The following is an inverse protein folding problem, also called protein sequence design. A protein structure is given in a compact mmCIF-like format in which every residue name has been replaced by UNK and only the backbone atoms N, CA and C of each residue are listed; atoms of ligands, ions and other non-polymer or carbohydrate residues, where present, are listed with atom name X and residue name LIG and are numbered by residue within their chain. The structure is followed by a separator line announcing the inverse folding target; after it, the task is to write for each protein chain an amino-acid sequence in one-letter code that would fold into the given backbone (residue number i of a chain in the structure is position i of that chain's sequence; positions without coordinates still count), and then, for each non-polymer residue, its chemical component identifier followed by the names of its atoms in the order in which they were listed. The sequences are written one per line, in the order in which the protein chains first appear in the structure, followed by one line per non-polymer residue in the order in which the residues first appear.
data_IF_637817420530
#
_entry.id   IF_637817420530
#
_cell.length_a   1.000
_cell.length_b   1.000
_cell.length_c   1.000
_cell.angle_alpha   90.00
_cell.angle_beta   90.00
_cell.angle_gamma   90.00
#
_symmetry.space_group_name_H-M   'P 1'
#
loop_
_entity.id
_entity.type
_entity.pdbx_description
1 polymer ?
#
# COMPACT_ATOMS: atom_id res chain seq x y z
N UNK A 1 23.51 14.45 -14.21
CA UNK A 1 23.80 13.19 -13.20
C UNK A 1 22.88 11.96 -13.81
N UNK A 2 23.88 11.02 -14.48
CA UNK A 2 23.32 9.82 -15.17
C UNK A 2 22.39 8.65 -14.11
N UNK A 3 21.39 8.00 -14.99
CA UNK A 3 20.06 7.53 -14.25
C UNK A 3 20.74 6.24 -13.36
N UNK A 4 21.75 5.63 -14.15
CA UNK A 4 22.49 4.73 -13.59
C UNK A 4 23.22 4.44 -12.47
N UNK A 5 23.88 5.86 -12.22
CA UNK A 5 24.40 6.46 -10.79
C UNK A 5 23.83 6.03 -9.25
N UNK A 6 22.25 6.72 -9.70
CA UNK A 6 21.50 7.22 -8.58
C UNK A 6 20.75 5.22 -8.01
N UNK A 7 20.82 4.53 -8.91
CA UNK A 7 20.37 3.09 -8.74
C UNK A 7 21.39 2.21 -8.26
N UNK A 8 22.82 2.84 -8.33
CA UNK A 8 24.20 1.78 -8.00
C UNK A 8 24.10 2.48 -6.22
N UNK A 9 23.74 3.88 -6.25
CA UNK A 9 23.90 4.65 -4.72
C UNK A 9 22.99 3.78 -4.30
N UNK A 10 21.67 3.88 -4.59
CA UNK A 10 20.58 3.22 -3.35
C UNK A 10 20.62 1.72 -3.61
N UNK A 11 21.05 0.97 -4.52
CA UNK A 11 21.01 -0.56 -3.99
C UNK A 11 22.36 -0.47 -2.81
N UNK A 12 23.33 0.34 -3.05
CA UNK A 12 24.93 0.30 -2.30
C UNK A 12 24.20 0.79 -0.96
N UNK A 13 23.30 1.86 -0.50
CA UNK A 13 22.48 2.17 0.54
C UNK A 13 21.85 1.41 1.24
N UNK A 14 20.99 0.43 0.35
CA UNK A 14 20.18 -0.40 1.19
C UNK A 14 20.95 -1.99 1.78
N UNK A 15 21.82 -2.13 0.82
CA UNK A 15 22.67 -3.59 1.08
C UNK A 15 24.22 -3.34 2.46
N UNK A 16 24.57 -1.73 2.02
CA UNK A 16 25.56 -1.30 2.80
C UNK A 16 25.10 -1.99 4.37
N UNK A 17 24.37 -1.06 5.16
CA UNK A 17 23.95 -1.85 6.48
C UNK A 17 24.03 -3.17 6.89
N UNK A 18 23.49 -3.99 5.77
CA UNK A 18 23.64 -5.14 6.17
C UNK A 18 24.77 -6.04 5.50
N UNK A 19 25.53 -5.32 4.74
CA UNK A 19 26.82 -5.75 4.67
C UNK A 19 27.98 -5.30 5.70
N UNK A 20 27.86 -4.27 6.28
CA UNK A 20 28.46 -3.73 7.63
C UNK A 20 28.03 -4.35 8.74
N UNK A 21 27.18 -4.94 8.93
CA UNK A 21 26.45 -4.85 10.10
C UNK A 21 26.55 -7.21 10.05
N UNK A 22 26.98 -7.21 9.07
CA UNK A 22 27.32 -8.67 9.21
C UNK A 22 29.50 -8.77 8.89
N UNK A 23 29.60 -7.85 8.47
CA UNK A 23 30.97 -7.76 8.53
C UNK A 23 31.16 -7.59 10.15
N UNK A 24 30.62 -6.69 10.58
CA UNK A 24 30.88 -6.67 12.22
C UNK A 24 30.97 -7.74 13.08
N UNK A 25 29.38 -8.33 12.81
CA UNK A 25 29.19 -9.52 13.53
C UNK A 25 29.90 -10.80 13.15
N UNK A 26 30.68 -10.80 11.93
CA UNK A 26 31.81 -11.55 11.89
C UNK A 26 33.30 -11.56 12.39
N UNK A 27 33.56 -10.16 12.21
CA UNK A 27 34.93 -10.04 12.94
C UNK A 27 34.48 -9.68 14.33
N UNK A 28 33.58 -9.47 15.45
CA UNK A 28 33.24 -9.64 16.51
C UNK A 28 33.25 -11.19 16.73
N UNK A 29 33.21 -12.29 15.97
CA UNK A 29 32.88 -13.58 16.62
C UNK A 29 34.12 -14.17 16.37
N UNK A 30 34.92 -14.05 15.63
CA UNK A 30 36.48 -14.16 14.99
C UNK A 30 37.29 -13.61 16.12
N UNK A 31 37.07 -12.59 16.21
CA UNK A 31 38.02 -11.33 17.91
C UNK A 31 37.67 -12.52 19.30
N UNK A 32 36.43 -12.79 19.10
CA UNK A 32 35.77 -13.31 20.74
C UNK A 32 36.14 -15.06 20.84
N UNK A 33 36.66 -15.77 19.45
CA UNK A 33 37.03 -17.33 19.19
C UNK A 33 38.70 -17.22 19.78
N UNK A 34 39.45 -16.37 19.13
CA UNK A 34 40.85 -16.05 19.33
C UNK A 34 41.39 -15.04 20.79
N UNK A 35 40.46 -14.60 20.99
CA UNK A 35 41.18 -13.74 22.15
C UNK A 35 39.98 -13.74 23.66
N UNK A 36 39.10 -14.38 23.29
CA UNK A 36 38.13 -14.15 24.91
C UNK A 36 39.32 -14.71 26.24
N UNK A 37 40.02 -15.42 26.35
CA UNK A 37 41.12 -15.29 27.34
C UNK A 37 41.78 -14.04 27.47
N UNK A 38 42.29 -13.10 26.60
CA UNK A 38 43.58 -12.82 27.02
C UNK A 38 42.63 -11.49 27.26
N UNK A 39 42.14 -10.78 26.89
CA UNK A 39 41.42 -9.05 27.48
C UNK A 39 40.19 -8.68 27.78
N UNK A 40 39.89 -8.26 28.71
CA UNK A 40 38.61 -7.43 28.77
C UNK A 40 38.31 -6.75 27.46
N UNK A 41 39.53 -5.59 26.88
CA UNK A 41 39.06 -4.53 26.10
C UNK A 41 38.49 -5.25 25.22
N UNK A 42 39.19 -6.09 24.39
CA UNK A 42 38.31 -6.98 23.61
C UNK A 42 37.19 -7.84 23.60
N UNK A 43 36.66 -7.83 24.49
CA UNK A 43 35.69 -8.43 25.42
C UNK A 43 34.44 -7.13 24.85
N UNK A 44 35.05 -6.29 25.43
CA UNK A 44 34.09 -4.76 25.62
C UNK A 44 33.59 -4.45 23.79
N UNK A 45 34.90 -4.66 22.72
CA UNK A 45 34.61 -3.97 21.64
C UNK A 45 33.58 -5.20 20.78
N UNK A 46 33.32 -6.58 21.00
CA UNK A 46 32.63 -7.54 20.59
C UNK A 46 31.26 -7.32 21.08
N UNK A 47 31.41 -7.07 22.16
CA UNK A 47 29.70 -7.08 23.56
C UNK A 47 29.19 -5.74 22.61
N UNK A 48 29.91 -4.43 22.09
CA UNK A 48 29.35 -3.16 21.68
C UNK A 48 28.73 -3.78 19.88
N UNK A 49 29.76 -4.16 19.41
CA UNK A 49 29.42 -4.72 17.95
C UNK A 49 28.59 -5.46 18.06
N UNK A 50 27.62 -6.21 18.86
CA UNK A 50 26.76 -7.29 19.12
C UNK A 50 25.49 -6.40 19.51
N UNK A 51 25.63 -5.32 20.41
CA UNK A 51 24.59 -4.22 20.69
C UNK A 51 23.96 -3.71 19.66
N UNK A 52 24.97 -2.95 18.76
CA UNK A 52 25.11 -1.84 17.86
C UNK A 52 23.91 -2.90 16.43
N UNK A 53 24.03 -4.07 16.17
CA UNK A 53 24.00 -5.28 15.30
C UNK A 53 22.05 -5.63 16.04
N UNK A 54 22.27 -5.78 16.90
CA UNK A 54 20.75 -5.98 17.65
C UNK A 54 19.49 -4.72 17.35
N UNK A 55 20.40 -3.39 17.65
CA UNK A 55 19.77 -2.26 17.46
C UNK A 55 19.33 -1.88 15.90
N UNK A 56 20.19 -2.15 15.44
CA UNK A 56 20.30 -2.25 13.93
C UNK A 56 18.59 -3.45 12.88
N UNK A 57 18.59 -4.73 14.10
CA UNK A 57 18.07 -5.56 13.84
C UNK A 57 16.63 -5.09 13.91
N UNK A 58 16.63 -4.01 15.17
CA UNK A 58 14.90 -4.02 15.61
C UNK A 58 14.78 -2.87 14.25
N UNK A 59 15.65 -2.16 13.66
CA UNK A 59 15.47 -0.99 12.78
C UNK A 59 14.95 -1.71 11.58
N UNK A 60 15.68 -2.58 11.23
CA UNK A 60 15.17 -3.56 10.10
C UNK A 60 14.45 -4.20 10.23
N UNK A 61 13.59 -4.59 10.91
CA UNK A 61 12.25 -5.56 11.66
C UNK A 61 11.04 -4.70 11.26
N UNK A 62 10.90 -3.37 12.26
CA UNK A 62 10.62 -1.69 11.90
C UNK A 62 10.37 -1.33 10.29
N UNK A 63 11.11 -1.63 9.44
CA UNK A 63 11.30 -0.23 8.22
C UNK A 63 10.82 -2.13 7.02
N UNK A 64 11.05 -3.11 7.77
CA UNK A 64 10.51 -4.72 6.66
C UNK A 64 9.02 -4.68 7.27
N UNK A 65 8.28 -4.29 8.60
CA UNK A 65 7.21 -4.22 9.05
C UNK A 65 6.09 -2.86 7.78
N UNK A 66 7.13 -1.99 8.10
CA UNK A 66 6.36 -0.91 6.99
C UNK A 66 6.48 -1.42 5.67
N UNK A 67 7.33 -2.04 5.19
CA UNK A 67 7.55 -2.53 3.96
C UNK A 67 6.18 -3.86 3.31
N UNK A 68 5.51 -4.30 4.23
CA UNK A 68 4.85 -5.25 4.73
C UNK A 68 3.39 -4.41 4.87
N UNK A 69 3.32 -3.46 5.53
CA UNK A 69 1.77 -2.77 5.34
C UNK A 69 1.78 -2.00 3.88
N UNK A 70 0.75 -1.75 3.41
CA UNK A 70 0.25 -1.01 2.01
C UNK A 70 0.78 -0.29 0.92
N UNK A 71 1.55 -1.06 -0.21
CA UNK A 71 2.81 -0.28 -0.79
C UNK A 71 2.12 0.92 -1.41
N UNK A 72 1.16 1.44 -1.58
CA UNK A 72 0.20 2.09 -1.90
C UNK A 72 0.44 3.69 -1.39
N UNK A 73 -0.10 5.14 -1.75
CA UNK A 73 -0.10 6.11 -1.23
C UNK A 73 -1.44 5.86 -0.16
N UNK A 74 -1.60 6.26 0.79
CA UNK A 74 -2.78 6.75 1.83
C UNK A 74 -2.78 5.03 2.64
N UNK A 75 -4.00 5.90 3.74
CA UNK A 75 -4.94 5.04 4.23
C UNK A 75 -6.68 5.02 4.30
N UNK A 76 -7.03 3.84 3.99
CA UNK A 76 -8.22 3.91 4.26
C UNK A 76 -9.23 3.37 5.43
N UNK A 77 -9.81 4.02 5.84
CA UNK A 77 -10.66 3.92 7.17
C UNK A 77 -12.37 3.60 6.64
N UNK A 78 -12.65 2.37 7.70
CA UNK A 78 -14.09 2.61 7.77
C UNK A 78 -14.56 2.27 9.25
N UNK A 79 -16.09 3.33 9.11
CA UNK A 79 -17.17 3.15 9.90
C UNK A 79 -17.81 2.47 9.37
N UNK A 80 -19.02 2.34 10.35
CA UNK A 80 -20.27 1.64 9.94
C UNK A 80 -20.94 1.53 8.30
N UNK A 81 -20.86 2.86 8.53
CA UNK A 81 -21.54 3.57 6.81
C UNK A 81 -20.48 4.10 6.35
N UNK A 82 -19.08 3.90 6.45
CA UNK A 82 -18.86 5.36 5.86
C UNK A 82 -17.55 4.71 5.19
N UNK A 83 -17.10 5.41 4.13
CA UNK A 83 -15.58 5.01 3.57
C UNK A 83 -14.91 6.29 3.46
N UNK A 84 -13.65 6.19 4.22
CA UNK A 84 -12.95 7.48 4.36
C UNK A 84 -11.06 6.70 3.63
N UNK A 85 -11.22 7.68 2.71
CA UNK A 85 -9.92 7.64 2.50
C UNK A 85 -8.79 8.54 2.33
N UNK A 86 -7.60 9.03 2.90
CA UNK A 86 -6.66 9.99 3.71
C UNK A 86 -5.73 9.45 2.36
N UNK A 87 -5.34 10.13 1.37
CA UNK A 87 -4.01 10.22 0.05
C UNK A 87 -3.46 11.37 0.79
N UNK A 88 -2.19 11.16 -0.24
CA UNK A 88 -1.50 12.68 0.20
C UNK A 88 -1.56 13.97 -0.53
N UNK A 89 -2.33 13.72 -1.70
CA UNK A 89 -2.35 14.30 -2.65
C UNK A 89 -3.77 15.01 -2.78
N UNK A 90 -5.05 13.70 -2.49
CA UNK A 90 -5.97 13.52 -2.55
C UNK A 90 -6.84 12.67 -1.43
N UNK A 91 -8.05 13.15 -0.81
CA UNK A 91 -8.61 12.33 -0.10
C UNK A 91 -10.29 12.50 -0.14
N UNK A 92 -11.02 11.87 0.76
CA UNK A 92 -12.47 12.03 0.92
C UNK A 92 -12.81 10.59 1.69
N UNK A 93 -14.23 11.55 1.92
CA UNK A 93 -15.18 10.71 3.21
C UNK A 93 -16.14 10.70 2.06
N UNK A 94 -16.81 9.15 2.28
CA UNK A 94 -18.25 9.02 1.49
C UNK A 94 -19.16 8.44 1.94
N UNK A 95 -20.14 8.27 2.82
CA UNK A 95 -21.12 7.40 3.09
C UNK A 95 -21.91 6.16 2.06
N UNK A 96 -21.52 5.06 2.45
CA UNK A 96 -22.24 3.80 1.66
C UNK A 96 -23.22 4.25 0.49
N UNK A 97 -24.35 4.62 1.15
CA UNK A 97 -25.38 5.05 0.60
C UNK A 97 -25.51 6.14 -0.20
N UNK A 98 -24.59 6.85 -0.32
CA UNK A 98 -23.82 7.79 -2.02
C UNK A 98 -23.31 7.31 -2.87
N UNK A 99 -23.24 6.08 -2.36
CA UNK A 99 -22.41 5.52 -3.90
C UNK A 99 -23.08 5.03 -4.63
N UNK A 100 -23.17 5.73 -6.08
CA UNK A 100 -23.63 5.58 -7.03
C UNK A 100 -22.95 4.70 -8.37
N UNK A 101 -21.60 4.57 -8.04
CA UNK A 101 -20.51 3.61 -8.74
C UNK A 101 -19.73 3.42 -8.54
N UNK A 102 -19.15 2.19 -8.54
CA UNK A 102 -17.86 2.14 -8.22
C UNK A 102 -16.89 1.82 -9.46
N UNK A 103 -15.72 1.74 -9.73
CA UNK A 103 -14.91 1.43 -11.08
C UNK A 103 -13.64 1.08 -10.89
N UNK A 104 -12.71 0.38 -11.24
CA UNK A 104 -11.39 0.11 -11.24
C UNK A 104 -10.91 0.49 -12.19
N UNK A 105 -9.79 0.94 -12.33
CA UNK A 105 -8.68 1.54 -13.17
C UNK A 105 -7.53 0.47 -13.55
N UNK A 106 -6.90 0.88 -14.49
CA UNK A 106 -5.59 0.25 -15.36
C UNK A 106 -4.66 0.13 -14.22
N UNK A 107 -4.35 0.72 -13.28
CA UNK A 107 -3.32 0.60 -12.30
C UNK A 107 -3.77 -0.02 -10.75
N UNK A 108 -4.95 -0.30 -10.75
CA UNK A 108 -5.33 -1.26 -9.65
C UNK A 108 -6.20 -0.30 -8.61
N UNK A 109 -6.29 1.00 -9.16
CA UNK A 109 -7.13 2.13 -8.19
C UNK A 109 -8.55 1.81 -8.40
N UNK A 110 -8.77 1.81 -7.31
CA UNK A 110 -10.50 2.01 -7.22
C UNK A 110 -11.00 3.13 -7.12
N UNK A 111 -12.17 3.46 -8.19
CA UNK A 111 -12.96 5.22 -8.28
C UNK A 111 -14.20 4.89 -7.44
N UNK A 112 -14.72 5.38 -6.22
CA UNK A 112 -15.92 5.65 -5.66
C UNK A 112 -16.33 7.10 -6.28
N UNK A 113 -17.87 6.78 -7.38
CA UNK A 113 -18.67 7.61 -7.32
C UNK A 113 -19.48 7.98 -6.41
N UNK A 114 -19.86 9.40 -6.02
CA UNK A 114 -20.94 9.26 -5.24
C UNK A 114 -21.96 10.84 -5.43
N UNK A 115 -22.75 10.76 -4.71
CA UNK A 115 -23.53 12.50 -5.15
C UNK A 115 -23.03 13.66 -4.28
N UNK A 116 -21.64 12.83 -2.85
CA UNK A 116 -21.69 14.06 -2.53
C UNK A 116 -20.14 15.01 -2.78
N UNK A 117 -19.76 14.64 -3.98
CA UNK A 117 -19.21 15.78 -4.36
C UNK A 117 -18.13 14.91 -5.70
N UNK A 118 -16.81 15.43 -5.48
CA UNK A 118 -15.74 14.87 -6.78
C UNK A 118 -15.81 13.05 -6.27
N UNK A 119 -15.04 12.07 -7.67
CA UNK A 119 -14.63 10.91 -6.73
C UNK A 119 -13.59 10.81 -6.16
N UNK A 120 -13.96 9.29 -5.23
CA UNK A 120 -12.32 9.06 -4.51
C UNK A 120 -11.90 8.32 -4.84
N UNK A 121 -10.70 8.42 -5.68
CA UNK A 121 -9.57 7.24 -5.77
C UNK A 121 -9.01 6.90 -4.91
N UNK A 122 -9.25 5.22 -4.39
CA UNK A 122 -8.23 4.77 -3.91
C UNK A 122 -7.29 3.58 -4.17
N UNK A 123 -6.31 3.48 -4.17
CA UNK A 123 -5.31 2.85 -4.17
C UNK A 123 -5.44 1.58 -3.91
N UNK A 124 -5.50 0.24 -4.59
CA UNK A 124 -5.93 -0.82 -3.95
C UNK A 124 -4.62 -1.74 -3.13
N UNK A 125 -3.17 -0.61 -3.32
CA UNK A 125 -2.19 -0.34 -2.39
C UNK A 125 -2.44 -0.09 -0.96
N UNK A 126 -3.13 0.73 -0.84
CA UNK A 126 -3.26 1.65 0.14
C UNK A 126 -3.30 0.70 1.19
N UNK A 127 -2.96 1.42 2.69
CA UNK A 127 -3.14 0.84 3.71
C UNK A 127 -4.81 0.49 4.23
N UNK A 128 -5.04 -0.72 4.82
CA UNK A 128 -6.55 -1.14 4.86
C UNK A 128 -7.62 -0.95 3.72
N UNK A 129 -6.61 -1.09 2.74
CA UNK A 129 -7.67 -1.44 1.08
C UNK A 129 -8.33 -2.43 1.21
N UNK A 130 -7.45 -4.01 1.81
CA UNK A 130 -8.05 -4.93 1.96
C UNK A 130 -9.49 -4.69 2.53
N UNK A 131 -10.22 -4.35 3.41
CA UNK A 131 -11.10 -3.86 3.77
C UNK A 131 -12.54 -3.94 2.62
N UNK A 132 -11.77 -3.08 1.44
CA UNK A 132 -13.03 -2.48 0.92
C UNK A 132 -13.58 -3.28 -0.25
N UNK A 133 -13.16 -4.94 0.00
CA UNK A 133 -14.42 -5.86 -0.40
C UNK A 133 -15.48 -5.89 0.27
N UNK A 134 -15.41 -5.99 1.61
CA UNK A 134 -16.05 -6.38 3.13
C UNK A 134 -17.06 -4.66 3.24
N UNK A 135 -16.86 -4.11 3.44
CA UNK A 135 -17.33 -2.66 2.91
C UNK A 135 -18.33 -2.61 2.10
N UNK A 136 -18.08 -2.99 0.75
CA UNK A 136 -18.56 -2.95 -0.53
C UNK A 136 -19.61 -4.09 -0.38
N UNK A 137 -19.44 -5.11 0.15
CA UNK A 137 -20.67 -5.98 0.01
C UNK A 137 -21.71 -5.87 1.06
N UNK A 138 -21.62 -4.88 1.51
CA UNK A 138 -23.07 -4.08 2.21
C UNK A 138 -23.76 -3.36 0.91
N UNK A 139 -23.47 -2.97 -0.06
CA UNK A 139 -23.79 -2.30 -1.24
C UNK A 139 -25.32 -3.52 -1.93
N UNK A 140 -26.23 -3.13 -2.02
CA UNK A 140 -27.42 -4.28 -2.81
C UNK A 140 -27.08 -4.43 -4.43
N UNK A 141 -26.95 -5.63 -4.33
CA UNK A 141 -26.04 -6.77 -5.32
C UNK A 141 -24.72 -6.37 -6.13
N UNK A 142 -23.58 -5.94 -5.24
CA UNK A 142 -22.34 -5.64 -5.24
C UNK A 142 -22.25 -7.37 -5.41
N UNK A 143 -21.05 -7.80 -6.73
CA UNK A 143 -20.16 -8.72 -6.81
C UNK A 143 -19.38 -8.71 -6.22
N UNK A 144 -18.52 -9.50 -5.38
CA UNK A 144 -16.92 -9.64 -4.88
C UNK A 144 -16.02 -10.13 -5.75
N UNK A 145 -17.17 -11.23 -6.66
CA UNK A 145 -16.26 -12.12 -7.88
C UNK A 145 -15.86 -11.12 -9.27
N UNK A 146 -17.04 -10.03 -9.19
CA UNK A 146 -17.23 -9.16 -10.26
C UNK A 146 -15.39 -8.25 -10.14
N UNK A 147 -15.60 -7.49 -9.29
CA UNK A 147 -14.21 -7.01 -8.37
C UNK A 147 -12.56 -7.98 -9.00
N UNK A 148 -12.62 -8.53 -8.57
CA UNK A 148 -11.82 -9.73 -8.74
C UNK A 148 -11.57 -9.88 -10.49
N UNK A 149 -12.23 -10.34 -11.01
CA UNK A 149 -12.41 -10.71 -12.21
C UNK A 149 -11.69 -8.96 -12.87
N UNK A 150 -12.63 -8.29 -12.84
CA UNK A 150 -12.07 -6.74 -13.45
C UNK A 150 -10.49 -6.53 -13.14
N UNK A 151 -10.41 -6.66 -11.87
CA UNK A 151 -8.83 -6.51 -11.44
C UNK A 151 -7.69 -7.32 -11.96
N UNK A 152 -8.16 -8.85 -12.24
CA UNK A 152 -7.64 -9.83 -13.29
C UNK A 152 -7.25 -9.21 -15.09
N UNK A 153 -8.35 -8.75 -14.90
CA UNK A 153 -8.11 -8.10 -16.71
C UNK A 153 -7.18 -6.74 -16.64
N UNK A 154 -6.10 -7.32 -16.58
CA UNK A 154 -5.30 -6.17 -17.21
C UNK A 154 -5.62 -5.33 -18.59
N UNK A 155 -6.26 -3.77 -18.74
CA UNK A 155 -6.73 -3.54 -19.85
C UNK A 155 -6.57 -1.82 -19.08
N UNK A 156 -6.42 -0.94 -20.24
CA UNK A 156 -5.76 0.58 -20.25
C UNK A 156 -7.70 1.10 -20.12
N UNK A 157 -8.83 0.47 -19.71
CA UNK A 157 -10.07 1.86 -19.48
C UNK A 157 -10.20 1.17 -18.30
N UNK A 158 -10.99 1.88 -17.54
CA UNK A 158 -11.48 1.79 -16.41
C UNK A 158 -12.85 0.62 -17.11
N UNK A 159 -13.11 -0.28 -15.75
CA UNK A 159 -14.34 -0.61 -15.76
C UNK A 159 -15.06 -0.58 -14.40
N UNK A 160 -16.50 -0.37 -14.76
CA UNK A 160 -17.78 -0.37 -13.66
C UNK A 160 -17.89 -1.82 -13.36
N UNK A 161 -17.48 -2.08 -11.94
CA UNK A 161 -17.46 -3.17 -11.14
C UNK A 161 -19.21 -3.33 -10.40
N UNK A 162 -19.72 -2.32 -10.39
CA UNK A 162 -20.85 -1.88 -9.31
C UNK A 162 -21.70 -0.50 -10.08
N UNK A 163 -22.85 -0.31 -10.00
CA UNK A 163 -23.50 0.69 -10.45
C UNK A 163 -25.17 0.71 -9.53
N UNK A 164 -25.47 1.62 -8.96
CA UNK A 164 -26.66 1.82 -8.33
C UNK A 164 -27.50 1.38 -9.44
N UNK A 165 -28.39 0.33 -8.86
CA UNK A 165 -30.07 -0.07 -10.25
C UNK A 165 -30.67 1.14 -9.49
N UNK A 166 -31.09 1.92 -10.97
CA UNK A 166 -31.97 2.73 -10.51
C UNK A 166 -33.19 2.26 -10.70
N UNK A 167 -34.10 2.25 -9.71
CA UNK A 167 -35.43 2.69 -9.59
C UNK A 167 -35.64 3.92 -10.22
N UNK A 168 -35.87 4.52 -11.17
CA UNK A 168 -36.55 5.92 -12.00
C UNK A 168 -35.09 6.51 -12.51
N UNK A 169 -34.71 5.91 -13.87
CA UNK A 169 -34.11 6.58 -15.17
C UNK A 169 -35.85 6.91 -15.50
N UNK A 170 -36.32 8.28 -15.35
CA UNK A 170 -36.95 8.23 -16.62
C UNK A 170 -36.42 8.29 -17.85
N UNK A 171 -37.24 7.86 -18.78
CA UNK A 171 -36.98 7.24 -20.34
C UNK A 171 -36.50 8.43 -20.61
N UNK A 172 -35.02 8.65 -21.18
CA UNK A 172 -34.22 9.61 -21.85
C UNK A 172 -35.10 10.16 -22.83
N UNK A 173 -35.73 11.07 -23.05
CA UNK A 173 -36.67 11.74 -24.02
C UNK A 173 -35.82 11.96 -25.36
N UNK A 174 -35.69 11.15 -26.43
CA UNK A 174 -36.26 10.84 -27.38
C UNK A 174 -35.96 12.27 -28.09
N UNK A 175 -34.73 12.52 -28.11
CA UNK A 175 -34.99 14.12 -28.98
C UNK A 175 -35.74 14.07 -30.56
N UNK A 176 -36.75 14.50 -31.02
CA UNK A 176 -37.25 14.26 -31.98
C UNK A 176 -36.57 14.99 -33.22
N UNK A 177 -36.56 14.60 -34.28
CA UNK A 177 -35.52 14.71 -35.52
C UNK A 177 -36.18 15.79 -36.23
N UNK A 178 -34.46 16.75 -36.56
CA UNK A 178 -34.96 17.38 -37.55
C UNK A 178 -34.65 16.62 -38.52
N UNK A 179 -35.67 17.04 -39.61
CA UNK A 179 -35.53 16.86 -41.32
C UNK A 179 -34.62 18.01 -41.63
#
# INVERSE_FOLDING_TARGET
MSPSAARLWAFLRRWGEVAVTAAAALWGLWTFADHAAASVFWAAVGLGAMVLALLNLRGAIARARLATGGHGPGIVLFDEAQIGYLGPETGGVTALDLIDRVAIGPVGTLTLYHRGGAPIAIPLSAEGADGLVDALSALPGFDPAALARARARRGAREATVWQRRGGDRLPALSRPGSR
#
